data_IF_235948818219
#
_entry.id   IF_235948818219
#
_cell.length_a   1.000
_cell.length_b   1.000
_cell.length_c   1.000
_cell.angle_alpha   90.00
_cell.angle_beta   90.00
_cell.angle_gamma   90.00
#
_symmetry.space_group_name_H-M   'P 1'
#
loop_
_entity.id
_entity.type
_entity.pdbx_description
1 polymer ?
#
# COMPACT_ATOMS: atom_id res chain seq x y z
N UNK A 1 46.23 60.34 2.93
CA UNK A 1 45.29 59.56 3.81
C UNK A 1 44.07 59.44 2.90
N UNK A 2 44.12 58.77 1.36
CA UNK A 2 43.54 58.92 0.19
C UNK A 2 43.26 57.75 -0.23
N UNK A 3 44.68 56.38 0.18
CA UNK A 3 44.83 55.12 -0.44
C UNK A 3 44.61 54.28 0.35
N UNK A 4 44.33 54.01 2.06
CA UNK A 4 43.60 53.23 3.09
C UNK A 4 42.22 53.19 2.62
N UNK A 5 41.47 53.81 2.32
CA UNK A 5 39.83 53.88 2.16
C UNK A 5 39.52 52.98 1.19
N UNK A 6 40.54 52.78 0.30
CA UNK A 6 40.05 52.65 -1.61
C UNK A 6 40.07 50.57 -1.58
N UNK A 7 40.98 50.02 -1.06
CA UNK A 7 41.37 48.55 -0.34
C UNK A 7 40.32 48.01 0.32
N UNK A 8 39.86 48.80 1.12
CA UNK A 8 39.09 48.32 2.24
C UNK A 8 37.56 47.93 1.64
N UNK A 9 37.06 48.84 0.52
CA UNK A 9 36.06 48.74 -0.04
C UNK A 9 36.28 47.62 -1.30
N UNK A 10 36.90 47.31 -1.88
CA UNK A 10 37.49 46.47 -2.77
C UNK A 10 37.65 44.64 -1.80
N UNK A 11 37.44 44.53 -0.62
CA UNK A 11 37.60 43.93 0.51
C UNK A 11 36.21 43.59 0.57
N UNK A 12 35.47 44.12 1.05
CA UNK A 12 34.62 44.53 1.57
C UNK A 12 33.30 44.20 0.29
N UNK A 13 33.81 44.68 -0.64
CA UNK A 13 32.54 44.36 -2.11
C UNK A 13 32.80 42.32 -2.42
N UNK A 14 34.15 42.08 -2.22
CA UNK A 14 34.90 40.64 -2.48
C UNK A 14 33.79 39.78 -1.85
N UNK A 15 33.82 40.46 -0.19
CA UNK A 15 33.40 39.40 0.52
C UNK A 15 31.70 39.44 0.21
N UNK A 16 30.78 40.38 0.02
CA UNK A 16 29.81 40.44 0.16
C UNK A 16 29.29 39.64 -1.44
N UNK A 17 29.78 39.33 -2.74
CA UNK A 17 29.73 38.86 -3.73
C UNK A 17 30.32 37.28 -3.36
N UNK A 18 31.17 36.92 -2.09
CA UNK A 18 31.64 35.49 -2.35
C UNK A 18 30.58 34.76 -1.36
N UNK A 19 29.73 36.05 -0.17
CA UNK A 19 29.00 35.15 0.78
C UNK A 19 28.07 35.10 -0.08
N UNK A 20 27.21 36.11 -0.46
CA UNK A 20 26.06 35.90 -1.89
C UNK A 20 25.79 35.04 -2.91
N UNK A 21 27.24 34.49 -2.81
CA UNK A 21 26.73 33.34 -4.13
C UNK A 21 26.86 32.20 -3.19
N UNK A 22 27.89 31.69 -2.02
CA UNK A 22 27.61 30.49 -1.26
C UNK A 22 26.60 31.30 -0.10
N UNK A 23 25.65 31.92 0.21
CA UNK A 23 24.88 31.59 0.42
C UNK A 23 23.48 31.74 -0.59
N UNK A 24 23.70 31.71 -1.74
CA UNK A 24 22.67 31.50 -2.88
C UNK A 24 22.99 29.75 -2.84
N UNK A 25 23.88 29.84 -3.30
CA UNK A 25 24.12 28.01 -3.84
C UNK A 25 23.62 27.00 -2.44
N UNK A 26 23.64 27.23 -1.18
CA UNK A 26 23.09 26.48 0.05
C UNK A 26 21.66 26.84 0.16
N UNK A 27 21.03 27.54 -0.79
CA UNK A 27 19.78 28.23 -0.46
C UNK A 27 19.39 27.48 -1.65
N UNK A 28 19.87 26.93 -2.82
CA UNK A 28 19.47 26.12 -3.72
C UNK A 28 20.18 24.88 -3.37
N UNK A 29 20.48 24.31 -2.79
CA UNK A 29 20.78 22.86 -2.47
C UNK A 29 20.24 21.97 -1.14
N UNK A 30 19.45 23.27 -0.43
CA UNK A 30 18.42 22.97 0.77
C UNK A 30 16.98 23.22 0.11
N UNK A 31 16.91 23.62 -0.85
CA UNK A 31 15.64 23.49 -1.91
C UNK A 31 15.08 22.56 -2.94
N UNK A 32 16.43 22.16 -3.32
CA UNK A 32 16.86 20.65 -3.67
C UNK A 32 16.63 19.62 -2.75
N UNK A 33 17.30 19.20 -2.25
CA UNK A 33 16.77 18.48 -1.06
C UNK A 33 15.59 18.48 -0.60
N UNK A 34 14.88 19.57 0.06
CA UNK A 34 13.46 19.78 0.43
C UNK A 34 12.69 19.29 -0.70
N UNK A 35 12.74 19.28 -2.07
CA UNK A 35 11.91 19.18 -2.92
C UNK A 35 11.70 17.79 -3.09
N UNK A 36 13.01 16.97 -2.67
CA UNK A 36 13.40 15.56 -3.00
C UNK A 36 12.85 14.87 -1.98
N UNK A 37 13.04 15.39 -0.32
CA UNK A 37 12.38 14.82 0.63
C UNK A 37 10.73 14.89 0.30
N UNK A 38 10.20 16.09 -0.42
CA UNK A 38 8.96 16.08 -0.22
C UNK A 38 7.70 15.23 -0.95
N UNK A 39 8.73 14.77 -2.17
CA UNK A 39 8.60 13.87 -3.13
C UNK A 39 8.41 12.57 -2.45
N UNK A 40 9.65 11.90 -2.00
CA UNK A 40 10.15 10.91 -1.01
C UNK A 40 8.44 10.54 0.19
N UNK A 41 8.67 11.54 0.68
CA UNK A 41 7.13 11.40 2.08
C UNK A 41 6.15 11.58 0.75
N UNK A 42 5.48 11.89 0.07
CA UNK A 42 4.48 11.80 -0.90
C UNK A 42 4.50 10.43 -1.49
N UNK A 43 5.45 9.78 -2.32
CA UNK A 43 5.21 8.76 -2.45
C UNK A 43 5.08 7.41 -1.51
N UNK A 44 5.53 7.67 -0.49
CA UNK A 44 5.80 6.70 0.81
C UNK A 44 3.91 6.75 1.41
N UNK A 45 3.42 7.91 1.36
CA UNK A 45 2.16 8.46 1.91
C UNK A 45 1.16 7.62 1.04
N UNK A 46 1.52 7.74 -0.74
CA UNK A 46 0.83 7.11 -1.59
C UNK A 46 0.66 5.59 -1.59
N UNK A 47 1.69 5.35 -0.87
CA UNK A 47 1.92 3.79 -1.19
C UNK A 47 1.59 3.33 0.51
N UNK A 48 1.34 3.64 1.21
CA UNK A 48 0.64 3.67 2.48
C UNK A 48 -0.37 3.16 2.07
N UNK A 49 -0.99 4.10 2.08
CA UNK A 49 -2.32 4.53 1.38
C UNK A 49 -2.77 3.30 0.48
N UNK A 50 -2.34 2.93 -0.38
CA UNK A 50 -2.82 1.93 -1.47
C UNK A 50 -2.39 0.24 -0.84
N UNK A 51 -1.33 -0.23 -0.11
CA UNK A 51 -1.57 -1.19 0.33
C UNK A 51 -2.62 -1.16 1.95
N UNK A 52 -2.85 -0.53 2.17
CA UNK A 52 -3.58 -0.42 3.52
C UNK A 52 -5.26 -0.51 2.58
N UNK A 53 -5.40 0.33 1.60
CA UNK A 53 -7.00 -0.20 0.65
C UNK A 53 -6.72 -1.11 0.13
N UNK A 54 -6.01 -1.87 -0.33
CA UNK A 54 -5.99 -3.34 -1.01
C UNK A 54 -5.65 -4.28 0.26
N UNK A 55 -5.21 -4.76 1.23
CA UNK A 55 -4.94 -5.38 2.38
C UNK A 55 -6.48 -5.47 2.92
N UNK A 56 -6.75 -3.90 3.61
CA UNK A 56 -8.08 -3.86 4.09
C UNK A 56 -9.03 -4.21 3.48
N UNK A 57 -9.70 -4.17 2.43
CA UNK A 57 -10.38 -5.00 1.64
C UNK A 57 -10.51 -6.46 1.70
N UNK A 58 -9.33 -6.96 1.43
CA UNK A 58 -8.99 -8.75 1.28
C UNK A 58 -9.07 -8.62 2.97
N UNK A 59 -8.92 -8.32 4.19
CA UNK A 59 -9.13 -8.61 5.57
C UNK A 59 -10.44 -8.61 5.62
N UNK A 60 -11.61 -7.91 5.41
CA UNK A 60 -12.46 -7.20 5.38
C UNK A 60 -13.50 -8.40 4.83
N UNK A 61 -12.76 -8.91 3.42
CA UNK A 61 -13.76 -10.36 2.42
C UNK A 61 -13.15 -11.42 3.96
N UNK A 62 -12.20 -11.68 3.99
CA UNK A 62 -11.49 -12.97 4.71
C UNK A 62 -12.89 -12.84 6.28
N UNK A 63 -13.02 -11.85 6.87
CA UNK A 63 -13.63 -11.91 8.35
C UNK A 63 -15.21 -12.31 7.66
N UNK A 64 -16.22 -11.48 6.59
CA UNK A 64 -17.24 -12.15 6.06
C UNK A 64 -17.47 -13.55 5.48
N UNK A 65 -16.70 -14.38 5.06
CA UNK A 65 -16.21 -15.40 4.56
C UNK A 65 -15.86 -16.65 5.83
N UNK A 66 -15.05 -15.86 6.95
CA UNK A 66 -15.52 -17.05 8.21
C UNK A 66 -16.65 -16.90 8.77
N UNK A 67 -17.13 -15.58 8.87
CA UNK A 67 -18.78 -15.84 9.17
C UNK A 67 -19.62 -17.02 8.35
N UNK A 68 -19.07 -17.21 7.09
CA UNK A 68 -20.28 -17.48 6.37
C UNK A 68 -19.97 -19.34 6.55
N UNK A 69 -18.68 -19.81 6.39
CA UNK A 69 -18.15 -21.16 6.81
C UNK A 69 -18.56 -21.30 7.86
N UNK A 70 -18.44 -20.53 9.19
CA UNK A 70 -19.27 -20.73 10.43
C UNK A 70 -20.60 -20.90 10.72
N UNK A 71 -21.39 -20.11 9.25
CA UNK A 71 -22.70 -21.12 9.27
C UNK A 71 -22.92 -22.70 8.48
N UNK A 72 -21.73 -22.55 7.94
CA UNK A 72 -22.19 -23.87 7.21
C UNK A 72 -21.52 -24.94 8.50
N UNK A 73 -20.72 -24.93 9.43
CA UNK A 73 -20.41 -25.89 10.48
C UNK A 73 -21.87 -25.97 11.55
N UNK A 74 -22.82 -24.91 11.35
CA UNK A 74 -24.05 -24.79 12.60
C UNK A 74 -25.01 -25.73 11.81
N UNK A 75 -24.98 -25.36 10.44
CA UNK A 75 -26.14 -26.24 9.50
C UNK A 75 -26.04 -26.27 8.14
N UNK A 76 -25.17 -27.43 7.85
CA UNK A 76 -25.14 -27.93 6.61
C UNK A 76 -25.91 -27.92 5.40
N UNK A 77 -27.14 -28.17 5.71
CA UNK A 77 -28.13 -28.37 5.01
C UNK A 77 -29.04 -27.24 4.43
N UNK A 78 -28.91 -26.41 5.10
CA UNK A 78 -29.72 -24.89 5.19
C UNK A 78 -27.91 -23.79 4.13
N UNK A 79 -27.37 -24.13 4.25
CA UNK A 79 -26.14 -23.63 3.62
C UNK A 79 -26.02 -22.66 2.42
N UNK A 80 -25.89 -21.53 2.76
CA UNK A 80 -26.18 -20.14 1.46
C UNK A 80 -27.92 -19.95 1.40
N UNK A 81 -29.13 -20.63 1.54
CA UNK A 81 -30.49 -20.58 1.06
C UNK A 81 -30.62 -19.55 2.63
N UNK A 82 -30.02 -18.84 3.32
CA UNK A 82 -30.67 -17.93 4.12
C UNK A 82 -30.80 -16.54 3.17
N UNK A 83 -31.16 -15.27 3.96
CA UNK A 83 -31.37 -13.54 3.66
C UNK A 83 -29.70 -13.76 4.03
N UNK A 84 -29.78 -13.79 4.76
CA UNK A 84 -28.59 -13.11 5.57
C UNK A 84 -26.65 -13.55 4.82
N UNK A 85 -26.74 -15.10 4.92
CA UNK A 85 -25.66 -15.70 4.21
C UNK A 85 -25.34 -14.84 2.66
N UNK A 86 -27.02 -15.08 1.83
CA UNK A 86 -27.14 -14.61 0.65
C UNK A 86 -26.06 -12.84 0.78
N UNK A 87 -26.53 -12.14 1.03
CA UNK A 87 -26.31 -10.67 1.91
C UNK A 87 -24.88 -10.58 2.32
N UNK A 88 -24.24 -11.77 3.10
CA UNK A 88 -22.71 -11.71 3.25
C UNK A 88 -22.19 -12.13 2.22
N UNK A 89 -23.07 -12.86 1.33
CA UNK A 89 -21.98 -13.58 0.20
C UNK A 89 -21.85 -12.10 -0.56
N UNK A 90 -22.94 -11.65 -0.96
CA UNK A 90 -23.10 -10.01 -1.66
C UNK A 90 -21.70 -9.24 -1.20
N UNK A 91 -21.66 -9.01 0.01
CA UNK A 91 -20.83 -8.11 0.87
C UNK A 91 -19.21 -8.77 0.81
N UNK A 92 -19.29 -9.72 0.93
CA UNK A 92 -17.60 -10.55 0.59
C UNK A 92 -16.82 -10.17 -1.07
N UNK A 93 -17.96 -10.45 -1.92
CA UNK A 93 -17.83 -9.91 -3.30
C UNK A 93 -17.67 -8.72 -3.60
N UNK A 94 -18.33 -7.65 -2.93
CA UNK A 94 -17.94 -6.36 -3.16
C UNK A 94 -16.40 -5.61 -2.65
N UNK A 95 -16.27 -6.76 -1.12
CA UNK A 95 -15.00 -6.24 -0.43
C UNK A 95 -13.56 -6.64 -1.94
N UNK A 96 -13.77 -7.91 -2.26
CA UNK A 96 -13.11 -8.26 -3.14
C UNK A 96 -12.99 -7.57 -4.63
N UNK A 97 -14.18 -6.86 -4.60
CA UNK A 97 -13.61 -6.53 -6.18
C UNK A 97 -12.81 -5.03 -6.09
N UNK A 98 -14.02 -4.25 -4.54
CA UNK A 98 -13.04 -2.93 -3.99
C UNK A 98 -11.43 -3.16 -3.71
N UNK A 99 -10.72 -4.53 -3.59
CA UNK A 99 -9.64 -4.86 -3.82
C UNK A 99 -8.67 -4.68 -4.54
N UNK A 100 -9.57 -5.67 -5.60
CA UNK A 100 -9.23 -5.76 -7.03
C UNK A 100 -9.03 -4.05 -7.83
N UNK A 101 -10.19 -2.91 -7.74
CA UNK A 101 -10.31 -1.55 -8.14
C UNK A 101 -9.13 -1.00 -7.42
N UNK A 102 -8.94 -1.13 -6.13
CA UNK A 102 -7.71 -0.56 -5.62
C UNK A 102 -5.92 -0.66 -6.35
N UNK A 103 -6.36 -2.06 -6.37
CA UNK A 103 -4.87 -2.52 -7.19
C UNK A 103 -4.81 -2.27 -8.19
N UNK A 104 -5.80 -2.07 -9.38
CA UNK A 104 -5.28 -1.42 -10.76
C UNK A 104 -5.24 -0.05 -10.95
N UNK A 105 -5.99 0.47 -9.93
CA UNK A 105 -5.86 2.45 -9.90
C UNK A 105 -4.66 2.74 -9.16
N UNK A 106 -4.23 1.86 -8.59
CA UNK A 106 -2.55 2.32 -7.88
C UNK A 106 -1.61 1.56 -8.44
N UNK A 107 -1.55 0.41 -9.05
CA UNK A 107 -0.54 -0.68 -9.17
C UNK A 107 1.11 -0.21 -9.60
N UNK A 108 0.89 0.76 -10.57
CA UNK A 108 2.43 1.82 -10.35
C UNK A 108 3.17 2.23 -9.73
N UNK A 109 2.50 2.49 -8.49
CA UNK A 109 3.09 3.30 -7.05
C UNK A 109 3.16 1.88 -5.75
N UNK A 110 3.29 0.59 -6.39
CA UNK A 110 3.09 -0.72 -5.64
C UNK A 110 4.33 -0.99 -5.78
N UNK A 111 4.79 -1.63 -4.74
CA UNK A 111 6.11 -2.97 -5.00
C UNK A 111 6.25 -4.11 -5.61
N UNK A 112 7.59 -4.35 -6.73
CA UNK A 112 7.33 -5.30 -7.35
C UNK A 112 6.94 -6.74 -7.18
N UNK A 113 7.42 -6.66 -5.53
CA UNK A 113 7.33 -7.89 -5.06
C UNK A 113 5.73 -8.06 -4.44
N UNK A 114 5.58 -6.60 -4.34
CA UNK A 114 4.02 -6.77 -3.72
C UNK A 114 3.06 -7.42 -4.71
N UNK A 115 3.01 -6.68 -5.85
CA UNK A 115 2.66 -7.50 -6.99
C UNK A 115 2.55 -8.42 -7.50
N UNK A 116 3.26 -9.16 -7.44
CA UNK A 116 3.85 -10.62 -7.55
C UNK A 116 2.61 -11.41 -6.66
N UNK A 117 3.66 -11.36 -5.45
CA UNK A 117 2.32 -11.34 -4.80
C UNK A 117 0.36 -11.83 -4.53
N UNK A 118 0.08 -10.65 -5.01
CA UNK A 118 -1.08 -10.40 -5.52
C UNK A 118 -1.67 -11.03 -6.45
N UNK A 119 -0.89 -11.05 -7.48
CA UNK A 119 -1.11 -11.58 -8.85
C UNK A 119 -1.16 -13.11 -8.47
N UNK A 120 0.23 -14.05 -7.55
CA UNK A 120 -0.05 -15.03 -6.86
C UNK A 120 -1.64 -15.35 -6.36
N UNK A 121 -1.86 -14.53 -5.37
CA UNK A 121 -2.87 -14.71 -4.95
C UNK A 121 -4.67 -15.06 -5.78
N UNK A 122 -4.79 -14.06 -6.81
CA UNK A 122 -5.36 -13.87 -7.84
C UNK A 122 -5.45 -15.28 -8.47
N UNK A 123 -4.41 -15.89 -8.74
CA UNK A 123 -4.25 -17.17 -9.53
C UNK A 123 -4.52 -18.13 -8.63
N UNK A 124 -4.30 -18.11 -7.52
CA UNK A 124 -4.59 -19.29 -6.03
C UNK A 124 -6.45 -19.33 -5.96
N UNK A 125 -6.65 -17.93 -5.75
CA UNK A 125 -8.64 -17.78 -5.90
C UNK A 125 -9.28 -18.27 -7.75
N UNK A 126 -8.79 -18.12 -8.28
CA UNK A 126 -8.89 -18.70 -9.78
C UNK A 126 -9.34 -20.18 -9.77
N UNK A 127 -8.06 -21.01 -8.77
CA UNK A 127 -8.25 -22.09 -9.00
C UNK A 127 -9.05 -22.83 -8.10
N UNK A 128 -9.55 -22.11 -6.92
CA UNK A 128 -10.54 -22.42 -6.15
C UNK A 128 -11.50 -22.00 -6.71
N UNK A 129 -11.98 -21.39 -7.28
CA UNK A 129 -13.30 -20.95 -8.50
C UNK A 129 -13.28 -22.36 -9.62
N UNK A 130 -12.03 -22.49 -10.32
CA UNK A 130 -12.44 -23.61 -11.13
C UNK A 130 -12.50 -25.33 -10.44
N UNK A 131 -12.17 -25.25 -9.16
CA UNK A 131 -11.78 -26.63 -8.01
C UNK A 131 -13.16 -27.16 -8.40
N UNK A 132 -13.87 -28.56 -8.10
CA UNK A 132 -15.17 -28.94 -8.64
C UNK A 132 -15.13 -29.77 -6.67
N UNK A 133 -15.41 -28.65 -5.88
CA UNK A 133 -15.54 -28.53 -5.04
C UNK A 133 -17.03 -28.28 -4.38
N UNK A 134 -17.22 -29.16 -3.33
CA UNK A 134 -18.59 -28.86 -2.66
C UNK A 134 -18.68 -26.75 -2.10
N UNK A 135 -20.12 -26.20 -2.23
CA UNK A 135 -19.52 -25.01 -1.96
C UNK A 135 -18.68 -24.73 -0.40
N UNK A 136 -19.05 -25.23 1.11
CA UNK A 136 -18.52 -25.34 2.23
C UNK A 136 -16.91 -25.81 2.12
N UNK A 137 -16.47 -26.30 1.16
CA UNK A 137 -14.94 -26.90 0.93
C UNK A 137 -14.60 -25.84 0.28
N UNK A 138 -15.36 -25.29 -0.84
CA UNK A 138 -14.87 -23.69 -1.75
C UNK A 138 -14.45 -22.92 -0.93
N UNK A 139 -15.81 -22.57 -0.14
CA UNK A 139 -15.47 -21.20 0.79
C UNK A 139 -14.52 -21.25 1.85
N UNK A 140 -14.23 -22.58 2.21
CA UNK A 140 -12.77 -22.66 3.20
C UNK A 140 -11.18 -22.44 2.77
N UNK A 141 -11.58 -23.21 1.98
CA UNK A 141 -10.15 -22.98 0.72
C UNK A 141 -10.03 -21.75 -0.19
N UNK A 142 -11.01 -21.06 0.33
CA UNK A 142 -10.83 -19.52 -0.66
C UNK A 142 -10.80 -18.48 1.08
N UNK A 143 -10.97 -19.07 1.88
CA UNK A 143 -10.51 -18.13 3.43
C UNK A 143 -9.11 -18.44 3.45
N UNK A 144 -8.48 -19.86 3.22
CA UNK A 144 -7.66 -19.52 3.39
C UNK A 144 -6.51 -19.14 2.42
N UNK A 145 -7.18 -19.24 1.09
CA UNK A 145 -6.12 -18.47 0.18
C UNK A 145 -6.30 -16.55 0.76
N UNK A 146 -7.37 -16.19 1.04
CA UNK A 146 -7.16 -14.84 1.62
C UNK A 146 -6.47 -14.65 2.38
N UNK A 147 -6.39 -15.12 3.42
CA UNK A 147 -5.80 -14.93 4.68
C UNK A 147 -4.43 -14.87 4.66
N UNK A 148 -3.78 -16.26 3.80
CA UNK A 148 -2.41 -16.45 3.56
C UNK A 148 -1.73 -15.35 2.78
N UNK A 149 -2.48 -14.74 1.57
CA UNK A 149 -2.08 -13.28 0.68
C UNK A 149 -2.28 -12.66 1.78
N UNK A 150 -2.85 -12.05 2.78
CA UNK A 150 -3.07 -11.02 3.79
C UNK A 150 -1.98 -10.83 4.52
N UNK A 151 -1.80 -11.94 5.38
CA UNK A 151 -0.16 -12.12 6.11
C UNK A 151 0.65 -11.63 5.29
N UNK A 152 0.67 -12.46 4.02
CA UNK A 152 2.03 -12.07 3.07
C UNK A 152 2.12 -10.52 2.46
N UNK A 153 1.25 -10.09 2.35
CA UNK A 153 0.90 -9.08 1.81
C UNK A 153 1.04 -7.77 2.47
N UNK A 154 1.32 -7.38 3.65
CA UNK A 154 0.93 -6.90 5.69
C UNK A 154 2.90 -7.25 5.31
N UNK A 155 3.49 -8.07 5.17
CA UNK A 155 4.40 -8.25 5.60
C UNK A 155 5.43 -7.98 4.88
N UNK A 156 5.06 -7.65 3.08
CA UNK A 156 5.81 -6.84 2.04
C UNK A 156 5.77 -5.67 2.42
N UNK A 157 4.23 -5.32 2.91
CA UNK A 157 3.93 -3.28 3.10
C UNK A 157 4.44 -3.11 3.92
N UNK A 158 5.13 -3.87 5.18
CA UNK A 158 5.27 -3.25 6.40
C UNK A 158 7.28 -3.20 5.84
N UNK A 159 7.88 -4.08 5.49
CA UNK A 159 9.00 -4.03 4.93
C UNK A 159 9.33 -3.14 4.14
N UNK A 160 8.56 -2.71 3.13
CA UNK A 160 8.49 -1.64 1.91
C UNK A 160 8.55 -0.65 2.89
N UNK A 161 7.61 -0.34 3.39
CA UNK A 161 7.12 0.96 4.84
C UNK A 161 8.54 1.50 5.58
N UNK A 162 9.42 0.22 5.98
CA UNK A 162 10.34 0.87 7.01
C UNK A 162 9.61 0.27 8.44
N UNK A 163 8.48 -0.53 8.72
CA UNK A 163 8.01 -0.78 9.99
C UNK A 163 8.42 -2.08 10.36
N UNK A 164 9.55 -2.36 11.29
CA UNK A 164 9.79 -3.13 12.08
C UNK A 164 8.69 -3.90 13.09
N UNK A 165 8.32 -5.14 12.61
CA UNK A 165 7.18 -5.76 13.33
C UNK A 165 8.13 -6.74 14.35
N UNK A 166 8.96 -6.54 15.30
CA UNK A 166 9.18 -7.27 16.13
C UNK A 166 8.80 -7.76 17.19
#
# INVERSE_FOLDING_TARGET
MMALELDVAWIGLGGVVVGGLISGLITWLVQLGERRKYRRERSWDLRREAYTGIIGSLDRGRAILVYIDKGYDENPQGFGGSEHEQRATTQMIEQMQAARFAYHAQRLILSQAFVARYESYLADMDAVQEANLEPPEKAHQAATAIADAVVALETLAATELGFDFE
#
